data_IF_375929187626
#
_entry.id   IF_375929187626
#
_cell.length_a   1.000
_cell.length_b   1.000
_cell.length_c   1.000
_cell.angle_alpha   90.00
_cell.angle_beta   90.00
_cell.angle_gamma   90.00
#
_symmetry.space_group_name_H-M   'P 1'
#
loop_
_entity.id
_entity.type
_entity.pdbx_description
1 polymer ?
#
# COMPACT_ATOMS: atom_id res chain seq x y z
N UNK A 1 20.54 22.58 2.06
CA UNK A 1 19.62 21.66 2.27
C UNK A 1 20.17 20.03 2.93
N UNK A 2 19.11 19.10 3.94
CA UNK A 2 19.57 17.94 4.36
C UNK A 2 18.85 17.05 3.38
N UNK A 3 18.99 15.86 2.32
CA UNK A 3 18.22 14.75 1.68
C UNK A 3 16.49 16.04 1.77
N UNK A 4 16.91 16.40 0.55
CA UNK A 4 16.62 17.65 -0.06
C UNK A 4 15.35 18.61 0.34
N UNK A 5 15.70 18.38 2.33
CA UNK A 5 14.91 19.78 2.77
C UNK A 5 15.69 20.84 3.49
N UNK A 6 14.89 21.67 3.86
CA UNK A 6 15.42 23.14 4.60
C UNK A 6 15.78 22.92 5.89
N UNK A 7 16.67 22.96 6.58
CA UNK A 7 17.03 23.23 7.93
C UNK A 7 15.78 23.50 8.85
N UNK A 8 15.24 24.24 8.87
CA UNK A 8 14.10 24.36 9.21
C UNK A 8 13.43 23.19 9.62
N UNK A 9 12.74 22.77 8.52
CA UNK A 9 12.15 21.39 8.25
C UNK A 9 12.13 20.37 9.33
N UNK A 10 13.85 19.86 8.76
CA UNK A 10 14.96 19.33 9.41
C UNK A 10 14.39 19.04 10.94
N UNK A 11 14.79 20.95 11.46
CA UNK A 11 14.32 20.68 12.95
C UNK A 11 13.09 20.50 13.55
N UNK A 12 11.96 20.49 12.82
CA UNK A 12 10.98 20.38 12.87
C UNK A 12 10.44 18.90 12.96
N UNK A 13 10.74 18.41 11.86
CA UNK A 13 10.85 17.02 11.83
C UNK A 13 11.45 16.37 13.09
N UNK A 14 12.64 16.73 13.84
CA UNK A 14 13.11 16.11 14.56
C UNK A 14 12.83 16.05 16.13
N UNK A 15 12.32 17.66 16.61
CA UNK A 15 11.27 17.66 17.55
C UNK A 15 9.98 16.71 17.53
N UNK A 16 9.12 16.69 16.31
CA UNK A 16 8.40 15.75 16.22
C UNK A 16 8.86 14.38 16.27
N UNK A 17 9.50 14.23 15.48
CA UNK A 17 10.21 12.39 16.07
C UNK A 17 9.93 11.90 17.61
N UNK A 18 11.21 13.08 17.93
CA UNK A 18 11.13 12.60 19.48
C UNK A 18 10.39 12.82 20.55
N UNK A 19 9.59 13.69 20.45
CA UNK A 19 8.47 14.05 20.97
C UNK A 19 6.61 13.01 20.72
N UNK A 20 6.85 13.10 19.95
CA UNK A 20 5.94 11.71 19.52
C UNK A 20 6.25 10.14 19.84
N UNK A 21 7.79 9.71 19.63
CA UNK A 21 7.75 8.67 20.73
C UNK A 21 7.81 8.47 21.97
N UNK A 22 8.17 9.63 22.42
CA UNK A 22 8.07 9.59 23.91
C UNK A 22 6.50 10.26 24.47
N UNK A 23 5.48 10.60 24.38
CA UNK A 23 4.51 10.82 24.61
C UNK A 23 3.62 9.80 24.50
N UNK A 24 3.57 9.10 22.94
CA UNK A 24 2.82 8.32 22.73
C UNK A 24 3.12 7.24 23.73
N UNK A 25 4.17 6.44 23.72
CA UNK A 25 5.08 5.18 24.35
C UNK A 25 4.36 5.76 25.91
N UNK A 26 4.49 7.26 27.08
CA UNK A 26 4.09 7.08 27.64
C UNK A 26 2.77 6.81 28.05
N UNK A 27 2.19 7.86 27.21
CA UNK A 27 0.75 7.17 27.04
C UNK A 27 -0.07 5.65 26.94
N UNK A 28 0.51 5.16 26.36
CA UNK A 28 0.83 3.79 25.92
C UNK A 28 0.82 2.83 27.60
N UNK A 29 1.66 3.32 28.39
CA UNK A 29 2.17 2.82 29.77
C UNK A 29 0.73 3.31 30.41
N UNK A 30 0.61 4.22 30.29
CA UNK A 30 -0.72 5.18 31.32
C UNK A 30 -2.36 4.07 31.23
N UNK A 31 -2.23 3.77 29.95
CA UNK A 31 -3.19 2.85 29.26
C UNK A 31 -3.77 1.97 30.54
N UNK A 32 -3.08 1.40 31.07
CA UNK A 32 -2.86 0.26 32.35
C UNK A 32 -3.81 0.20 33.57
N UNK A 33 -4.17 1.85 33.69
CA UNK A 33 -5.01 2.54 34.81
C UNK A 33 -6.01 1.86 34.33
N UNK A 34 -7.16 1.83 33.15
CA UNK A 34 -8.39 1.45 32.67
C UNK A 34 -8.22 0.16 31.72
N UNK A 35 -6.93 -0.35 31.22
CA UNK A 35 -6.99 -2.10 30.94
C UNK A 35 -6.72 -2.69 31.54
N UNK A 36 -6.67 -4.44 31.65
CA UNK A 36 -6.12 -4.97 32.53
C UNK A 36 -4.55 -5.14 31.87
N UNK A 37 -3.64 -5.38 33.18
CA UNK A 37 -2.27 -5.40 33.00
C UNK A 37 -1.57 -6.71 32.79
N UNK A 38 -1.92 -7.38 32.05
CA UNK A 38 -1.64 -9.37 31.92
C UNK A 38 -0.08 -9.13 31.07
N UNK A 39 0.10 -10.40 30.78
CA UNK A 39 1.83 -10.87 30.39
C UNK A 39 1.88 -10.77 28.82
N UNK A 40 0.64 -10.20 27.89
CA UNK A 40 0.71 -9.99 27.12
C UNK A 40 1.20 -8.56 27.28
N UNK A 41 1.26 -7.66 28.16
CA UNK A 41 0.72 -6.15 28.04
C UNK A 41 2.18 -5.93 28.70
N UNK A 42 2.62 -6.62 29.05
CA UNK A 42 4.50 -6.54 29.83
C UNK A 42 5.15 -6.92 28.74
N UNK A 43 5.19 -7.95 28.06
CA UNK A 43 5.64 -8.11 26.84
C UNK A 43 6.44 -6.93 25.59
N UNK A 44 4.62 -6.20 25.27
CA UNK A 44 4.33 -4.76 24.35
C UNK A 44 4.84 -3.87 25.35
N UNK A 45 5.00 -3.61 26.66
CA UNK A 45 6.12 -2.36 27.13
C UNK A 45 7.00 -2.48 26.89
N UNK A 46 7.62 -3.42 27.45
CA UNK A 46 9.05 -4.25 27.15
C UNK A 46 9.51 -3.56 25.92
N UNK A 47 8.84 -4.02 24.80
CA UNK A 47 9.21 -3.49 23.36
C UNK A 47 9.03 -2.51 22.99
N UNK A 48 8.05 -2.16 23.53
CA UNK A 48 7.65 -0.09 23.26
C UNK A 48 9.28 0.68 24.33
N UNK A 49 8.92 -0.17 25.29
CA UNK A 49 10.61 0.94 25.63
C UNK A 49 11.80 0.48 24.57
N UNK A 50 12.12 -0.49 24.45
CA UNK A 50 13.36 -1.05 23.89
C UNK A 50 13.02 -0.04 22.23
N UNK A 51 12.17 -0.24 21.97
CA UNK A 51 11.86 0.99 20.10
C UNK A 51 11.86 2.72 20.80
N UNK A 52 11.57 2.84 21.75
CA UNK A 52 11.94 4.34 22.30
C UNK A 52 13.47 4.34 22.55
N UNK A 53 13.79 3.87 23.48
CA UNK A 53 15.08 3.98 24.08
C UNK A 53 16.35 3.86 22.55
N UNK A 54 16.04 3.18 21.86
CA UNK A 54 16.82 2.62 20.45
C UNK A 54 16.37 3.97 19.15
N UNK A 55 15.48 4.24 19.50
CA UNK A 55 14.81 5.28 18.43
C UNK A 55 15.12 6.52 18.57
N UNK A 56 14.97 6.64 19.85
CA UNK A 56 15.40 8.55 20.26
C UNK A 56 16.90 8.90 19.94
N UNK A 57 17.53 7.86 19.83
CA UNK A 57 18.85 8.49 19.46
C UNK A 57 19.40 8.09 18.07
N UNK A 58 18.49 7.79 17.10
CA UNK A 58 18.64 8.06 15.85
C UNK A 58 18.83 9.49 14.82
N UNK A 59 17.81 10.28 15.43
CA UNK A 59 18.53 12.10 14.79
C UNK A 59 19.81 12.35 15.46
N UNK A 60 20.36 11.47 16.62
CA UNK A 60 21.80 12.49 16.92
C UNK A 60 22.86 11.67 16.47
N UNK A 61 22.96 10.34 15.64
CA UNK A 61 23.53 9.78 15.26
C UNK A 61 25.17 10.32 14.42
N UNK A 62 26.11 10.05 14.53
CA UNK A 62 27.22 10.46 13.62
C UNK A 62 27.83 9.39 12.67
N UNK A 63 28.12 10.26 11.21
CA UNK A 63 28.75 9.00 10.29
C UNK A 63 29.56 7.99 10.89
N UNK A 64 29.66 7.16 10.13
CA UNK A 64 30.62 6.17 11.07
C UNK A 64 31.65 5.97 9.65
N UNK A 65 32.80 6.24 10.36
CA UNK A 65 34.07 5.54 9.98
C UNK A 65 34.35 4.39 8.98
N UNK A 66 35.28 3.97 8.33
CA UNK A 66 35.18 2.98 7.06
C UNK A 66 35.26 1.91 7.83
N UNK A 67 36.49 1.56 9.15
CA UNK A 67 37.06 0.63 9.78
C UNK A 67 35.80 -0.26 10.78
N UNK A 68 34.80 0.76 11.29
CA UNK A 68 33.52 0.66 11.98
C UNK A 68 32.41 -0.85 11.24
N UNK A 69 32.83 -1.64 11.27
CA UNK A 69 31.83 -2.78 10.60
C UNK A 69 30.87 -3.14 10.94
N UNK A 70 31.37 -3.55 12.36
CA UNK A 70 30.33 -3.55 13.85
C UNK A 70 29.11 -3.31 13.99
N UNK A 71 29.43 -1.45 13.90
CA UNK A 71 28.36 -0.68 13.94
C UNK A 71 27.58 -0.21 13.41
N UNK A 72 27.75 -0.52 11.96
CA UNK A 72 27.55 -0.38 10.33
C UNK A 72 26.17 -1.48 10.39
N UNK A 73 26.45 -2.46 10.88
CA UNK A 73 25.43 -4.20 10.82
C UNK A 73 24.35 -3.53 11.75
N UNK A 74 24.87 -3.31 13.10
CA UNK A 74 23.75 -2.93 14.07
C UNK A 74 23.09 -1.51 13.58
N UNK A 75 23.35 -0.48 13.29
CA UNK A 75 22.65 0.54 12.49
C UNK A 75 21.76 0.43 11.90
N UNK A 76 22.19 -0.76 10.59
CA UNK A 76 20.99 -1.46 10.08
C UNK A 76 20.45 -2.46 10.39
N UNK A 77 20.55 -3.29 11.68
CA UNK A 77 19.59 -3.74 12.59
C UNK A 77 18.46 -2.93 13.03
N UNK A 78 18.84 -1.50 13.83
CA UNK A 78 17.95 -0.89 14.12
C UNK A 78 17.05 0.14 13.74
N UNK A 79 17.55 0.13 12.43
CA UNK A 79 16.70 0.62 11.18
C UNK A 79 15.58 -0.41 10.94
N UNK A 80 15.78 -1.61 10.26
CA UNK A 80 14.82 -2.70 10.16
C UNK A 80 13.93 -2.96 11.42
N UNK A 81 14.47 -3.15 12.97
CA UNK A 81 13.64 -2.96 13.89
C UNK A 81 12.89 -1.58 14.22
N UNK A 82 13.63 -0.72 13.70
CA UNK A 82 12.73 0.09 14.22
C UNK A 82 11.18 0.79 13.15
N UNK A 83 11.63 0.15 11.69
CA UNK A 83 10.71 0.00 10.89
C UNK A 83 9.03 -0.44 10.85
N UNK A 84 9.24 -1.60 11.76
CA UNK A 84 8.46 -2.48 11.81
C UNK A 84 7.76 -1.88 13.82
N UNK A 85 8.85 -1.47 14.64
CA UNK A 85 8.24 -1.04 15.77
C UNK A 85 7.42 -0.25 16.32
N UNK A 86 8.47 1.23 15.43
CA UNK A 86 7.76 2.43 15.40
C UNK A 86 5.78 2.08 15.21
N UNK A 87 6.16 1.49 13.72
CA UNK A 87 4.73 1.43 12.37
C UNK A 87 3.74 1.18 13.85
N UNK A 88 3.97 -0.17 14.63
CA UNK A 88 3.18 -0.74 15.46
C UNK A 88 2.75 0.32 16.69
N UNK A 89 3.97 0.43 17.29
CA UNK A 89 3.69 1.42 18.43
C UNK A 89 3.12 2.71 18.32
N UNK A 90 3.18 2.97 17.18
CA UNK A 90 2.70 5.01 17.16
C UNK A 90 1.22 4.64 17.14
N UNK A 91 0.44 3.59 16.11
CA UNK A 91 -1.19 3.86 16.45
C UNK A 91 -1.78 2.96 17.99
N UNK A 92 -0.61 2.28 18.56
CA UNK A 92 -1.03 1.73 20.00
C UNK A 92 -1.19 2.84 20.99
N UNK A 93 -0.03 3.65 21.01
CA UNK A 93 0.07 5.19 21.76
C UNK A 93 -0.97 5.77 21.13
N UNK A 94 -1.55 6.48 20.07
CA UNK A 94 -2.74 7.15 20.08
C UNK A 94 -3.88 6.78 20.33
N UNK A 95 -4.08 4.98 20.36
CA UNK A 95 -5.46 4.89 20.83
C UNK A 95 -5.19 5.03 22.74
N UNK A 96 -3.80 5.16 22.88
CA UNK A 96 -3.75 5.27 24.30
C UNK A 96 -4.03 6.80 24.82
N UNK A 97 -3.70 7.47 23.97
CA UNK A 97 -3.87 9.30 24.30
C UNK A 97 -5.89 9.43 23.59
N UNK A 98 -6.66 8.63 22.92
CA UNK A 98 -8.04 8.49 22.86
C UNK A 98 -8.57 7.87 24.07
N UNK A 99 -7.90 6.76 24.37
CA UNK A 99 -8.78 6.68 25.80
C UNK A 99 -8.40 7.79 26.94
N UNK A 100 -7.39 7.74 26.84
CA UNK A 100 -6.94 8.82 28.39
C UNK A 100 -7.53 9.84 27.93
N UNK A 101 -7.72 10.85 26.80
CA UNK A 101 -8.74 12.20 26.44
C UNK A 101 -10.07 11.97 26.88
N UNK A 102 -10.48 10.16 26.41
CA UNK A 102 -11.60 10.07 26.80
C UNK A 102 -12.40 10.15 27.96
N UNK A 103 -11.53 9.79 28.79
CA UNK A 103 -11.53 8.74 30.60
C UNK A 103 -11.17 10.49 31.58
N UNK A 104 -10.15 11.01 31.36
CA UNK A 104 -10.10 12.31 32.00
C UNK A 104 -10.71 13.78 31.65
N UNK A 105 -10.48 13.65 30.31
CA UNK A 105 -11.24 15.27 29.69
C UNK A 105 -12.64 15.00 29.20
N UNK A 106 -12.87 13.97 29.08
CA UNK A 106 -14.37 13.03 29.21
C UNK A 106 -14.99 13.68 27.61
N UNK A 107 -13.99 13.73 26.94
CA UNK A 107 -14.43 14.05 25.28
C UNK A 107 -14.85 13.09 24.98
N UNK A 108 -15.77 13.61 24.02
CA UNK A 108 -16.76 12.43 22.85
C UNK A 108 -15.78 11.98 22.08
N UNK A 109 -16.03 10.38 22.08
CA UNK A 109 -15.23 9.63 20.65
C UNK A 109 -15.43 9.44 19.26
N UNK A 110 -16.45 10.22 18.79
CA UNK A 110 -16.85 10.81 17.37
C UNK A 110 -15.62 11.59 16.87
N UNK A 111 -15.62 12.82 18.12
CA UNK A 111 -14.38 13.89 17.64
C UNK A 111 -12.98 13.36 18.16
N UNK A 112 -12.92 12.34 18.86
CA UNK A 112 -11.49 11.77 19.68
C UNK A 112 -11.32 10.97 18.32
N UNK A 113 -11.96 9.93 17.31
CA UNK A 113 -12.20 9.29 16.08
C UNK A 113 -12.06 10.21 15.54
N UNK A 114 -12.34 11.21 14.91
CA UNK A 114 -12.23 11.91 13.52
C UNK A 114 -10.45 12.65 14.09
N UNK A 115 -10.13 12.92 14.97
CA UNK A 115 -8.81 13.86 15.94
C UNK A 115 -7.77 12.78 15.44
N UNK A 116 -8.01 11.71 15.88
CA UNK A 116 -7.28 10.40 15.88
C UNK A 116 -6.76 9.84 14.15
N UNK A 117 -7.79 10.06 13.31
CA UNK A 117 -8.25 9.56 11.76
C UNK A 117 -6.92 10.16 10.92
N UNK A 118 -7.79 11.80 11.69
CA UNK A 118 -6.09 13.13 10.65
C UNK A 118 -5.16 12.66 10.80
N UNK A 119 -4.80 12.66 11.88
CA UNK A 119 -3.17 12.46 12.88
C UNK A 119 -2.57 11.25 12.17
N UNK A 120 -3.48 10.07 12.39
CA UNK A 120 -2.71 8.75 11.10
C UNK A 120 -2.05 9.21 9.81
N UNK A 121 -3.08 10.14 9.33
CA UNK A 121 -2.53 10.57 7.85
C UNK A 121 -1.10 11.35 7.66
N UNK A 122 -0.56 12.05 8.97
CA UNK A 122 0.67 12.30 8.73
C UNK A 122 1.75 12.19 10.20
N UNK A 123 1.15 10.94 11.20
CA UNK A 123 2.05 10.82 11.94
C UNK A 123 3.37 9.56 11.50
N UNK A 124 3.42 9.12 10.73
CA UNK A 124 4.28 8.30 9.96
C UNK A 124 5.56 9.38 8.98
N UNK A 125 5.32 10.57 9.01
CA UNK A 125 6.36 11.06 8.41
C UNK A 125 7.59 11.28 9.05
N UNK A 126 7.92 11.50 10.81
CA UNK A 126 9.06 11.49 10.86
C UNK A 126 9.57 10.50 10.88
N UNK A 127 9.25 9.23 11.61
CA UNK A 127 9.55 8.33 11.37
C UNK A 127 10.22 7.51 10.11
N UNK A 128 9.41 8.41 8.69
CA UNK A 128 10.05 8.04 7.10
C UNK A 128 10.74 8.78 7.33
N UNK A 129 11.27 10.43 7.51
CA UNK A 129 12.74 10.95 7.74
C UNK A 129 13.88 9.77 8.15
N UNK A 130 13.94 9.88 9.54
CA UNK A 130 14.86 9.15 10.04
C UNK A 130 15.01 7.83 10.06
N UNK A 131 13.87 6.53 9.77
CA UNK A 131 14.01 5.84 9.68
C UNK A 131 14.52 4.78 8.38
N UNK A 132 13.06 5.24 7.47
CA UNK A 132 12.60 4.60 6.39
C UNK A 132 13.26 4.78 5.67
N UNK A 133 14.16 6.19 5.24
CA UNK A 133 14.80 6.55 4.26
C UNK A 133 16.26 5.58 4.20
N UNK A 134 17.04 5.14 5.50
CA UNK A 134 17.85 4.92 5.52
C UNK A 134 18.33 3.42 5.24
N UNK A 135 17.31 3.01 4.69
CA UNK A 135 16.93 1.36 3.56
C UNK A 135 17.34 1.81 2.55
N UNK A 136 18.77 1.06 1.93
CA UNK A 136 19.17 1.49 0.77
C UNK A 136 19.46 0.56 -0.05
N UNK A 137 18.92 -0.66 -0.29
CA UNK A 137 19.02 -2.23 -0.66
C UNK A 137 18.08 -2.05 -1.55
N UNK A 138 17.83 -2.48 -2.78
CA UNK A 138 16.70 -2.37 -3.58
C UNK A 138 15.43 -3.40 -3.20
N UNK A 139 15.55 -4.58 -2.79
CA UNK A 139 15.21 -5.73 -1.68
C UNK A 139 14.36 -5.08 -1.17
N UNK A 140 15.31 -4.93 -0.30
CA UNK A 140 14.78 -4.19 1.17
C UNK A 140 14.05 -2.88 1.31
N UNK A 141 14.11 -2.11 -0.35
CA UNK A 141 13.20 -1.03 -0.02
C UNK A 141 11.61 -1.19 -1.09
N UNK A 142 12.13 -2.86 -1.25
CA UNK A 142 10.73 -3.51 -1.51
C UNK A 142 9.92 -4.18 -0.94
N UNK A 143 10.89 -4.91 -0.33
CA UNK A 143 10.15 -5.79 1.58
C UNK A 143 9.71 -4.62 1.92
N UNK A 144 10.25 -3.50 2.31
CA UNK A 144 9.59 -2.07 3.04
C UNK A 144 8.42 -1.86 2.99
N UNK A 145 8.55 -1.35 1.87
CA UNK A 145 6.98 -0.79 0.88
C UNK A 145 5.84 -1.72 1.02
N UNK A 146 6.40 -3.00 0.66
CA UNK A 146 5.14 -4.12 0.05
C UNK A 146 4.78 -5.34 1.57
N UNK A 147 5.66 -5.05 2.53
CA UNK A 147 5.45 -5.84 3.51
C UNK A 147 5.21 -5.11 4.74
N UNK A 148 6.37 -4.35 4.82
CA UNK A 148 6.17 -3.82 6.25
C UNK A 148 5.39 -2.31 6.34
N UNK A 149 5.43 -1.30 5.62
CA UNK A 149 4.97 -0.53 5.51
C UNK A 149 3.18 -0.59 4.98
N UNK A 150 3.18 -1.48 3.97
CA UNK A 150 1.41 -1.19 3.90
C UNK A 150 0.92 -1.87 4.65
N UNK A 151 1.11 -2.72 5.32
CA UNK A 151 0.38 -4.15 6.91
C UNK A 151 0.70 -3.10 7.90
N UNK A 152 1.24 -2.70 7.89
CA UNK A 152 1.97 -1.96 9.56
C UNK A 152 0.36 -0.33 9.37
N UNK A 153 0.49 0.49 8.29
CA UNK A 153 -0.06 1.16 8.10
C UNK A 153 -1.54 1.34 7.66
N UNK A 154 -1.72 0.18 6.83
CA UNK A 154 -3.08 -0.72 6.66
C UNK A 154 -4.17 -0.75 7.85
N UNK A 155 -3.35 -1.13 8.93
CA UNK A 155 -4.07 -1.21 9.93
C UNK A 155 -4.16 -0.49 11.23
N UNK A 156 -3.43 0.45 11.03
CA UNK A 156 -2.52 2.12 11.89
C UNK A 156 -3.81 3.04 12.25
N UNK A 157 -5.49 3.06 11.68
CA UNK A 157 -6.13 3.94 11.99
C UNK A 157 -7.53 2.70 13.09
N UNK A 158 -7.38 1.18 12.76
CA UNK A 158 -8.07 0.32 13.60
C UNK A 158 -7.48 0.39 14.58
N UNK A 159 -6.23 0.09 14.80
CA UNK A 159 -5.29 -0.46 15.68
C UNK A 159 -5.70 1.57 16.81
N UNK A 160 -5.36 2.40 16.27
CA UNK A 160 -5.24 3.76 16.87
C UNK A 160 -6.78 3.97 17.33
N UNK A 161 -7.98 3.23 16.95
CA UNK A 161 -9.59 3.30 17.37
C UNK A 161 -9.58 1.99 18.10
N UNK A 162 -9.13 1.21 18.80
CA UNK A 162 -8.77 -0.18 19.09
C UNK A 162 -9.64 -0.34 20.32
N UNK A 163 -10.01 1.28 21.40
CA UNK A 163 -10.33 1.31 22.77
C UNK A 163 -11.86 1.87 22.76
N UNK A 164 -12.35 2.44 21.10
CA UNK A 164 -13.06 3.15 21.05
C UNK A 164 -14.78 1.81 20.49
N UNK A 165 -15.64 1.96 21.10
CA UNK A 165 -16.63 1.11 20.93
C UNK A 165 -17.45 1.67 19.24
N UNK A 166 -17.89 0.83 18.64
CA UNK A 166 -18.44 0.81 17.33
C UNK A 166 -19.72 1.73 17.60
N UNK A 167 -20.57 1.11 18.77
CA UNK A 167 -21.97 1.86 18.59
C UNK A 167 -21.69 3.61 19.07
N UNK A 168 -20.40 3.42 19.46
CA UNK A 168 -19.94 5.23 20.48
C UNK A 168 -19.52 6.08 19.41
N UNK A 169 -19.24 5.82 18.35
CA UNK A 169 -18.23 6.78 17.29
C UNK A 169 -19.09 6.93 16.02
N UNK A 170 -20.66 5.99 15.56
CA UNK A 170 -21.48 6.25 14.61
C UNK A 170 -20.77 5.10 13.60
N UNK A 171 -22.80 4.93 12.75
CA UNK A 171 -21.73 3.76 11.83
C UNK A 171 -20.95 4.46 10.63
N UNK A 172 -21.27 5.42 10.40
CA UNK A 172 -20.73 6.26 9.52
C UNK A 172 -19.41 6.36 9.35
N UNK A 173 -18.49 6.82 10.81
CA UNK A 173 -16.99 6.51 10.89
C UNK A 173 -16.56 6.09 11.18
N UNK A 174 -17.81 4.73 11.37
CA UNK A 174 -16.93 3.20 11.42
C UNK A 174 -16.72 2.62 10.10
N UNK A 175 -17.49 2.85 9.70
CA UNK A 175 -17.29 2.43 7.98
C UNK A 175 -16.37 3.08 7.05
N UNK A 176 -16.30 4.41 7.84
CA UNK A 176 -14.72 4.85 6.91
C UNK A 176 -13.60 4.74 7.29
N UNK A 177 -13.21 3.94 9.01
CA UNK A 177 -12.49 3.64 9.50
C UNK A 177 -12.15 2.07 9.09
N UNK A 178 -13.21 1.00 9.10
CA UNK A 178 -13.10 -0.07 8.73
C UNK A 178 -12.90 -0.51 7.05
N UNK A 179 -13.18 0.70 6.09
CA UNK A 179 -12.80 0.43 4.86
C UNK A 179 -11.49 0.98 4.58
N UNK A 180 -10.47 0.69 5.35
CA UNK A 180 -8.95 1.34 5.15
C UNK A 180 -8.58 2.11 4.74
N UNK A 181 -9.94 3.30 3.83
CA UNK A 181 -9.57 4.37 3.05
C UNK A 181 -8.40 5.63 3.79
N UNK A 182 -8.76 5.62 5.46
CA UNK A 182 -7.93 6.69 5.80
C UNK A 182 -5.88 6.23 5.98
N UNK A 183 -6.00 4.95 6.04
CA UNK A 183 -4.58 3.82 5.96
C UNK A 183 -4.01 4.36 4.76
N UNK A 184 -5.07 3.97 3.28
CA UNK A 184 -4.42 4.24 2.37
C UNK A 184 -3.71 5.62 1.92
N UNK A 185 -4.71 6.59 2.45
CA UNK A 185 -4.79 7.75 2.22
C UNK A 185 -3.05 8.54 2.62
N UNK A 186 -2.79 7.50 4.12
CA UNK A 186 -1.63 7.55 5.16
C UNK A 186 -0.20 7.13 4.67
N UNK A 187 -0.61 5.88 3.71
CA UNK A 187 -0.28 5.51 2.79
C UNK A 187 0.40 5.94 1.89
N UNK A 188 -0.01 6.45 1.07
CA UNK A 188 0.43 7.74 -0.35
C UNK A 188 1.05 8.62 0.20
N UNK A 189 0.74 9.56 1.23
CA UNK A 189 1.67 10.53 2.08
C UNK A 189 2.81 9.94 2.44
N UNK A 190 3.09 8.86 3.07
CA UNK A 190 4.25 8.14 3.75
C UNK A 190 5.35 8.35 2.39
N UNK A 191 4.45 7.04 1.89
CA UNK A 191 5.32 6.73 0.74
C UNK A 191 5.53 7.53 -0.74
N UNK A 192 4.83 8.60 -0.89
CA UNK A 192 5.05 9.48 -1.53
C UNK A 192 6.28 10.62 -1.00
N UNK A 193 6.02 10.92 0.17
CA UNK A 193 7.67 11.82 0.98
C UNK A 193 8.54 10.60 0.88
N UNK A 194 8.55 9.44 0.93
CA UNK A 194 9.64 8.29 1.28
C UNK A 194 10.70 8.37 -0.14
N UNK A 195 9.72 8.04 -1.31
CA UNK A 195 10.30 8.18 -2.63
C UNK A 195 10.51 10.07 -3.08
N UNK A 196 10.03 10.64 -2.88
CA UNK A 196 10.87 12.12 -2.36
C UNK A 196 12.26 11.98 -1.98
N UNK A 197 11.95 11.70 -0.77
CA UNK A 197 13.60 11.29 -0.45
C UNK A 197 14.16 10.84 -0.67
N UNK A 198 14.13 9.61 -1.20
CA UNK A 198 14.94 8.83 -2.28
C UNK A 198 15.16 9.53 -3.68
N UNK A 199 15.09 10.50 -3.93
CA UNK A 199 15.40 11.10 -5.08
C UNK A 199 14.70 10.86 -6.68
N UNK A 200 13.26 10.14 -6.04
CA UNK A 200 12.33 10.04 -7.20
C UNK A 200 11.46 10.99 -7.49
N UNK A 201 10.88 11.72 -8.53
CA UNK A 201 10.13 12.05 -9.19
C UNK A 201 8.61 11.59 -9.37
N UNK A 202 7.79 12.58 -8.64
CA UNK A 202 6.15 11.87 -8.52
C UNK A 202 6.01 11.28 -9.95
N UNK A 203 4.87 10.51 -9.81
CA UNK A 203 4.15 9.81 -11.21
C UNK A 203 3.37 10.85 -12.23
N UNK A 204 3.58 10.33 -12.93
CA UNK A 204 2.40 11.69 -14.26
C UNK A 204 1.20 11.01 -13.58
N UNK A 205 0.62 12.13 -14.41
CA UNK A 205 -1.69 11.69 -14.06
C UNK A 205 -1.76 12.28 -15.22
N UNK A 206 -0.95 12.71 -16.26
CA UNK A 206 -1.30 13.00 -17.91
C UNK A 206 -0.94 11.61 -18.92
N UNK A 207 -1.96 11.57 -19.64
CA UNK A 207 -1.70 11.10 -20.80
C UNK A 207 -0.15 11.45 -21.71
N UNK A 208 0.82 10.83 -21.76
CA UNK A 208 2.37 11.36 -22.38
C UNK A 208 1.86 11.74 -23.99
N UNK A 209 2.27 12.83 -24.43
CA UNK A 209 2.19 13.72 -25.90
C UNK A 209 3.17 12.90 -26.60
N UNK A 210 3.87 11.69 -26.08
CA UNK A 210 4.88 10.51 -27.39
C UNK A 210 3.80 9.13 -26.99
N UNK A 211 3.28 9.31 -26.90
CA UNK A 211 2.68 7.99 -26.67
C UNK A 211 1.41 8.08 -28.13
N UNK A 212 1.63 6.66 -28.64
CA UNK A 212 0.73 6.08 -29.89
C UNK A 212 -0.79 5.99 -29.83
N UNK A 213 -1.77 6.32 -29.76
CA UNK A 213 -3.44 6.38 -29.63
C UNK A 213 -3.94 5.56 -30.01
N UNK A 214 -2.66 4.52 -30.78
CA UNK A 214 -3.48 3.00 -31.46
C UNK A 214 -3.05 1.86 -30.11
N UNK A 215 -1.64 1.98 -29.70
CA UNK A 215 -1.57 1.12 -28.61
C UNK A 215 -2.41 1.63 -27.43
N UNK A 216 -2.38 3.11 -27.02
CA UNK A 216 -3.42 3.14 -26.26
C UNK A 216 -4.68 2.87 -26.11
N UNK A 217 -5.84 3.02 -26.97
CA UNK A 217 -6.51 1.99 -27.68
C UNK A 217 -6.67 0.91 -27.51
N UNK A 218 -5.57 0.09 -27.83
CA UNK A 218 -5.65 -1.18 -27.10
C UNK A 218 -5.54 -1.27 -26.18
N UNK A 219 -4.98 -0.47 -25.00
CA UNK A 219 -4.60 -0.71 -23.52
C UNK A 219 -6.14 -0.42 -23.25
N UNK A 220 -6.88 0.07 -23.29
CA UNK A 220 -7.88 0.80 -23.00
C UNK A 220 -8.76 -0.37 -23.34
N UNK A 221 -8.79 -0.87 -24.42
CA UNK A 221 -9.87 -1.94 -24.86
C UNK A 221 -9.40 -3.22 -24.00
N UNK A 222 -8.49 -3.37 -23.48
CA UNK A 222 -8.09 -4.16 -22.69
C UNK A 222 -8.59 -4.50 -21.84
N UNK A 223 -8.68 -3.09 -20.93
CA UNK A 223 -8.81 -2.69 -19.44
C UNK A 223 -10.31 -2.65 -19.21
N UNK A 224 -11.05 -2.27 -20.57
CA UNK A 224 -12.45 -2.21 -20.28
C UNK A 224 -12.80 -3.53 -20.41
N UNK A 225 -12.48 -4.38 -21.32
CA UNK A 225 -12.51 -5.75 -22.08
C UNK A 225 -12.89 -6.83 -20.56
N UNK A 226 -11.73 -6.85 -19.72
CA UNK A 226 -11.25 -7.07 -18.83
C UNK A 226 -12.05 -6.88 -17.15
N UNK A 227 -12.66 -5.54 -17.26
CA UNK A 227 -13.50 -4.80 -16.16
C UNK A 227 -15.03 -5.58 -16.52
N UNK A 228 -15.53 -5.52 -17.79
CA UNK A 228 -16.52 -5.73 -18.21
C UNK A 228 -16.85 -7.69 -17.64
N UNK A 229 -15.65 -8.35 -18.48
CA UNK A 229 -15.68 -9.44 -17.95
C UNK A 229 -15.60 -10.17 -16.48
N UNK A 230 -14.62 -9.46 -15.77
CA UNK A 230 -14.95 -9.82 -14.36
C UNK A 230 -15.97 -9.37 -13.22
N UNK A 231 -16.66 -8.27 -13.94
CA UNK A 231 -17.89 -7.34 -13.24
C UNK A 231 -19.23 -7.91 -13.77
N UNK A 232 -19.13 -8.19 -14.74
CA UNK A 232 -20.63 -8.92 -15.07
C UNK A 232 -20.68 -10.29 -16.44
N UNK A 233 -19.68 -10.68 -16.04
CA UNK A 233 -19.58 -12.20 -16.84
C UNK A 233 -20.54 -13.26 -15.72
N UNK A 234 -21.42 -13.98 -16.29
CA UNK A 234 -22.07 -15.15 -15.88
C UNK A 234 -22.24 -16.80 -16.94
N UNK A 235 -21.02 -16.53 -17.52
CA UNK A 235 -20.93 -17.96 -18.28
C UNK A 235 -20.47 -19.19 -17.28
N UNK A 236 -21.01 -20.55 -16.92
CA UNK A 236 -20.66 -21.33 -16.36
C UNK A 236 -20.29 -22.49 -17.29
N UNK A 237 -19.63 -22.25 -18.82
CA UNK A 237 -19.52 -23.17 -19.41
C UNK A 237 -18.24 -22.34 -20.30
N UNK A 238 -17.19 -23.38 -20.71
CA UNK A 238 -16.27 -22.71 -21.71
C UNK A 238 -16.69 -22.22 -22.90
N UNK A 239 -17.89 -22.64 -23.46
CA UNK A 239 -18.77 -22.01 -24.26
C UNK A 239 -19.19 -20.33 -24.71
N UNK A 240 -19.85 -20.34 -22.67
CA UNK A 240 -20.59 -19.01 -22.10
C UNK A 240 -19.19 -18.38 -21.34
N UNK A 241 -18.32 -19.02 -20.84
CA UNK A 241 -17.26 -17.55 -19.73
C UNK A 241 -16.53 -16.33 -20.45
N UNK A 242 -17.01 -16.23 -21.85
CA UNK A 242 -16.50 -15.23 -22.67
C UNK A 242 -17.15 -14.60 -23.32
N UNK A 243 -18.79 -14.87 -23.67
CA UNK A 243 -20.02 -14.12 -24.19
C UNK A 243 -20.75 -14.11 -23.70
N UNK A 244 -21.20 -14.73 -22.26
CA UNK A 244 -22.57 -14.59 -21.21
C UNK A 244 -21.92 -13.36 -20.26
N UNK A 245 -23.04 -12.37 -20.50
CA UNK A 245 -22.98 -11.36 -19.50
C UNK A 245 -24.46 -11.18 -18.82
N UNK A 246 -24.17 -10.82 -17.82
CA UNK A 246 -25.57 -10.15 -16.91
C UNK A 246 -25.04 -8.63 -16.28
N UNK A 247 -25.78 -8.22 -16.93
CA UNK A 247 -25.56 -5.95 -17.14
C UNK A 247 -26.68 -5.90 -15.64
N UNK A 248 -27.22 -6.62 -14.59
CA UNK A 248 -27.30 -6.62 -13.84
C UNK A 248 -26.55 -6.00 -12.52
N UNK A 249 -27.14 -4.79 -11.93
CA UNK A 249 -26.01 -4.46 -10.92
C UNK A 249 -26.24 -4.72 -9.94
N UNK A 250 -24.61 -4.80 -9.46
CA UNK A 250 -24.62 -5.79 -7.82
C UNK A 250 -24.83 -4.43 -6.61
N UNK A 251 -25.05 -4.51 -5.39
CA UNK A 251 -25.30 -3.91 -4.46
C UNK A 251 -23.93 -2.89 -4.04
N UNK A 252 -24.41 -1.59 -4.40
CA UNK A 252 -24.08 -0.46 -4.06
C UNK A 252 -24.26 0.04 -2.42
N UNK A 253 -22.94 0.24 -1.87
CA UNK A 253 -23.08 1.00 -0.70
C UNK A 253 -21.59 1.55 0.03
N UNK A 254 -21.65 2.38 0.74
CA UNK A 254 -20.45 3.77 1.39
C UNK A 254 -19.24 2.85 0.94
N UNK A 255 -19.43 1.76 2.21
CA UNK A 255 -18.56 0.89 2.38
C UNK A 255 -17.68 0.37 1.19
N UNK A 256 -18.42 -0.57 0.45
CA UNK A 256 -17.96 -0.85 -1.06
C UNK A 256 -16.98 -0.10 -1.98
N UNK A 257 -17.76 1.13 -1.95
CA UNK A 257 -16.94 2.71 -2.78
C UNK A 257 -15.80 2.76 -2.21
N UNK A 258 -15.45 2.44 -0.51
CA UNK A 258 -14.59 3.15 0.28
C UNK A 258 -13.63 2.11 -0.22
N UNK A 259 -13.74 0.77 0.47
CA UNK A 259 -12.98 -0.56 0.04
C UNK A 259 -12.07 -0.35 -1.46
N UNK A 260 -13.19 -0.41 -1.88
CA UNK A 260 -12.41 -0.02 -3.81
C UNK A 260 -11.36 0.73 -3.85
N UNK A 261 -11.98 1.96 -2.85
CA UNK A 261 -11.02 3.45 -3.40
C UNK A 261 -9.65 2.94 -2.34
N UNK A 262 -9.64 1.59 -1.91
CA UNK A 262 -8.12 1.00 -0.89
C UNK A 262 -7.25 0.72 -2.43
N UNK A 263 -7.80 0.44 -3.78
CA UNK A 263 -6.63 0.39 -4.86
C UNK A 263 -5.69 0.89 -5.34
N UNK A 264 -6.14 2.58 -4.56
CA UNK A 264 -5.41 3.68 -4.71
C UNK A 264 -3.84 3.57 -4.09
N UNK A 265 -3.67 2.82 -3.37
CA UNK A 265 -2.88 2.35 -2.52
C UNK A 265 -1.74 1.70 -2.99
N UNK A 266 -2.57 0.60 -3.55
CA UNK A 266 -2.07 -0.56 -3.83
C UNK A 266 -1.29 -0.11 -5.39
N UNK A 267 -2.07 0.80 -6.16
CA UNK A 267 -0.92 1.47 -7.50
C UNK A 267 -0.34 2.50 -7.01
N UNK A 268 -0.25 2.83 -5.94
CA UNK A 268 0.53 3.85 -5.59
C UNK A 268 1.89 3.34 -5.01
N UNK A 269 1.66 2.10 -4.22
CA UNK A 269 2.59 1.29 -3.73
C UNK A 269 3.33 0.61 -5.14
N UNK A 270 2.44 -0.25 -6.35
CA UNK A 270 2.99 -0.72 -7.01
C UNK A 270 3.52 0.00 -8.10
N UNK A 271 2.90 0.53 -9.06
CA UNK A 271 3.05 1.56 -10.39
C UNK A 271 3.84 2.65 -9.88
N UNK A 272 3.65 3.31 -8.84
CA UNK A 272 4.31 4.38 -8.45
C UNK A 272 6.04 3.84 -7.76
N UNK A 273 5.51 3.33 -6.68
CA UNK A 273 6.85 3.10 -5.98
C UNK A 273 7.85 1.92 -6.22
N UNK A 274 7.33 0.82 -6.66
CA UNK A 274 7.93 -0.53 -6.67
C UNK A 274 8.16 -0.38 -8.35
N UNK A 275 7.45 0.18 -9.07
CA UNK A 275 8.09 0.09 -10.40
C UNK A 275 8.70 1.20 -10.49
N UNK A 276 9.16 2.37 -9.96
CA UNK A 276 9.92 3.04 -9.97
C UNK A 276 11.47 2.64 -10.10
N UNK A 277 11.26 2.07 -8.44
CA UNK A 277 12.53 1.49 -8.03
C UNK A 277 13.50 0.07 -8.67
N UNK A 278 12.24 -0.75 -9.35
CA UNK A 278 12.54 -1.78 -10.44
C UNK A 278 13.94 -0.91 -11.82
N UNK A 279 12.80 0.22 -12.21
CA UNK A 279 13.22 0.68 -13.26
C UNK A 279 14.69 0.74 -13.25
N UNK A 280 14.66 1.75 -11.68
CA UNK A 280 16.03 1.91 -11.35
C UNK A 280 17.32 0.70 -11.06
N UNK A 281 16.85 -0.06 -10.95
CA UNK A 281 17.35 -0.93 -10.63
C UNK A 281 17.86 -1.58 -12.09
N UNK A 282 16.66 -1.90 -13.03
CA UNK A 282 17.23 -2.98 -14.11
C UNK A 282 17.92 -2.02 -15.46
N UNK A 283 17.98 -0.72 -14.96
CA UNK A 283 18.42 0.85 -15.77
C UNK A 283 19.46 -0.12 -17.07
N UNK A 284 20.53 -0.92 -16.67
CA UNK A 284 21.45 -1.07 -17.51
C UNK A 284 21.07 -2.66 -18.26
N UNK A 285 20.29 -3.47 -17.51
CA UNK A 285 19.56 -4.43 -18.57
C UNK A 285 18.69 -4.52 -20.30
N UNK A 286 19.52 -5.45 -20.68
CA UNK A 286 18.97 -5.51 -21.98
C UNK A 286 17.15 -6.04 -21.83
N UNK A 287 16.25 -5.26 -22.34
CA UNK A 287 14.81 -5.52 -22.25
C UNK A 287 14.06 -4.97 -20.96
N UNK A 288 14.75 -4.10 -20.34
CA UNK A 288 14.54 -3.20 -18.71
C UNK A 288 13.13 -3.32 -18.96
N UNK A 289 12.18 -3.12 -19.73
CA UNK A 289 10.63 -2.88 -19.34
C UNK A 289 10.28 -4.37 -18.76
N UNK A 290 10.49 -4.67 -19.83
CA UNK A 290 10.38 -6.55 -20.24
C UNK A 290 10.14 -6.91 -18.31
N UNK A 291 11.20 -6.68 -18.08
CA UNK A 291 12.06 -6.94 -16.45
C UNK A 291 10.82 -6.52 -15.48
N UNK A 292 11.22 -5.06 -15.88
CA UNK A 292 10.34 -4.53 -14.93
C UNK A 292 8.60 -4.76 -14.95
N UNK A 293 8.24 -4.87 -15.63
CA UNK A 293 6.35 -5.18 -15.80
C UNK A 293 6.27 -6.97 -15.06
N UNK A 294 7.20 -7.62 -15.71
CA UNK A 294 6.62 -8.95 -15.03
C UNK A 294 7.29 -9.15 -13.95
N UNK A 295 8.61 -8.37 -12.93
CA UNK A 295 8.25 -8.31 -11.73
C UNK A 295 7.42 -7.18 -10.85
N UNK A 296 6.63 -6.16 -11.61
CA UNK A 296 5.79 -6.06 -10.78
C UNK A 296 4.80 -6.96 -10.86
N UNK A 297 4.33 -7.56 -11.73
CA UNK A 297 3.06 -8.20 -11.65
C UNK A 297 3.38 -9.43 -11.20
N UNK A 298 4.35 -10.07 -11.24
CA UNK A 298 4.42 -11.12 -9.65
C UNK A 298 4.30 -10.64 -8.36
N UNK A 299 5.01 -9.66 -8.41
CA UNK A 299 5.19 -9.30 -6.70
C UNK A 299 3.90 -8.87 -6.37
N UNK A 300 2.88 -8.17 -7.38
CA UNK A 300 1.47 -7.77 -6.91
C UNK A 300 0.06 -9.22 -6.90
N UNK A 301 1.23 -10.05 -7.47
CA UNK A 301 -0.05 -11.77 -7.17
C UNK A 301 0.58 -12.32 -6.28
N UNK A 302 2.28 -12.00 -5.58
CA UNK A 302 2.13 -12.38 -4.12
C UNK A 302 1.85 -11.78 -3.16
N UNK A 303 0.99 -10.43 -3.05
CA UNK A 303 1.12 -10.08 -2.15
C UNK A 303 -0.22 -10.47 -1.83
N UNK A 304 -1.23 -10.89 -2.86
CA UNK A 304 -2.49 -11.51 -2.58
C UNK A 304 -2.46 -12.85 -1.65
N UNK A 305 -1.65 -13.43 -1.18
CA UNK A 305 -0.79 -14.65 -0.93
C UNK A 305 -1.56 -14.20 0.69
N UNK A 306 -1.27 -12.84 1.22
CA UNK A 306 -2.07 -12.85 2.41
C UNK A 306 -3.32 -13.31 2.89
N UNK A 307 -3.84 -13.45 2.09
CA UNK A 307 -5.12 -13.48 1.76
C UNK A 307 -5.86 -15.05 2.55
N UNK A 308 -4.88 -15.96 2.29
CA UNK A 308 -4.80 -17.51 3.23
C UNK A 308 -4.65 -16.60 4.78
N UNK A 309 -3.92 -15.76 4.95
CA UNK A 309 -4.28 -15.91 6.47
C UNK A 309 -5.41 -14.84 7.00
N UNK A 310 -5.98 -14.86 6.11
CA UNK A 310 -7.67 -14.16 6.27
C UNK A 310 -8.95 -15.11 6.24
N UNK A 311 -8.11 -16.21 6.20
CA UNK A 311 -9.08 -17.30 5.43
C UNK A 311 -9.61 -17.79 4.31
N UNK A 312 -9.02 -17.53 3.70
CA UNK A 312 -9.55 -17.67 1.97
C UNK A 312 -8.89 -18.99 1.37
N UNK A 313 -9.82 -20.09 0.62
CA UNK A 313 -8.84 -21.35 0.51
C UNK A 313 -7.82 -21.02 -0.76
N UNK A 314 -6.91 -21.98 -0.14
CA UNK A 314 -5.51 -22.47 -0.75
C UNK A 314 -5.93 -21.78 -2.58
N UNK A 315 -6.87 -23.04 -3.15
CA UNK A 315 -7.44 -22.78 -4.64
C UNK A 315 -8.01 -21.58 -4.90
N UNK A 316 -8.69 -20.67 -4.37
CA UNK A 316 -9.05 -19.14 -4.56
C UNK A 316 -7.78 -18.55 -4.32
N UNK A 317 -7.04 -18.54 -3.46
CA UNK A 317 -5.86 -17.55 -2.96
C UNK A 317 -4.46 -17.80 -4.18
N UNK A 318 -4.67 -19.25 -5.02
CA UNK A 318 -4.25 -19.41 -5.90
C UNK A 318 -4.45 -18.78 -7.08
N UNK A 319 -5.61 -18.81 -7.15
CA UNK A 319 -6.49 -18.55 -8.61
C UNK A 319 -5.97 -16.81 -8.78
N UNK A 320 -6.49 -16.20 -7.31
CA UNK A 320 -6.40 -14.63 -7.42
C UNK A 320 -5.12 -13.97 -7.15
N UNK A 321 -4.12 -14.59 -6.46
CA UNK A 321 -2.72 -14.44 -7.10
C UNK A 321 -2.20 -14.86 -8.74
N UNK A 322 -2.48 -15.42 -9.33
CA UNK A 322 -2.91 -15.58 -10.83
C UNK A 322 -2.85 -14.38 -11.59
N UNK A 323 -4.39 -14.49 -11.24
CA UNK A 323 -5.08 -13.66 -11.76
C UNK A 323 -4.46 -11.76 -12.01
N UNK A 324 -4.34 -11.70 -10.42
CA UNK A 324 -3.22 -10.22 -10.26
C UNK A 324 -1.67 -10.15 -10.66
N UNK A 325 -1.55 -11.53 -10.84
CA UNK A 325 -0.07 -11.17 -11.87
C UNK A 325 -0.18 -10.87 -13.11
N UNK A 326 -1.11 -11.52 -13.77
CA UNK A 326 -1.54 -10.79 -15.17
C UNK A 326 -1.79 -9.21 -15.06
N UNK A 327 -3.18 -8.96 -13.95
CA UNK A 327 -3.45 -7.77 -13.88
C UNK A 327 -2.56 -6.46 -13.91
N UNK A 328 -1.90 -7.08 -12.80
CA UNK A 328 -0.12 -6.90 -12.65
C UNK A 328 0.98 -6.04 -13.66
N UNK A 329 0.91 -7.08 -14.48
CA UNK A 329 1.56 -6.63 -15.68
C UNK A 329 0.76 -5.85 -16.37
N UNK A 330 -0.65 -5.82 -16.97
CA UNK A 330 -1.07 -4.86 -18.00
C UNK A 330 -1.33 -3.59 -17.44
N UNK A 331 -1.29 -3.37 -16.08
CA UNK A 331 -1.51 -2.17 -15.48
C UNK A 331 -0.04 -1.43 -15.60
N UNK A 332 1.15 -2.05 -14.98
CA UNK A 332 2.51 -1.71 -15.28
C UNK A 332 2.58 -1.28 -16.70
N UNK A 333 2.30 -2.04 -17.55
CA UNK A 333 2.48 -1.66 -18.63
C UNK A 333 1.94 -0.65 -19.57
N UNK A 334 0.09 0.09 -19.09
CA UNK A 334 -0.59 0.54 -19.45
C UNK A 334 0.10 1.97 -18.55
N UNK A 335 0.72 2.55 -17.46
CA UNK A 335 1.41 3.30 -16.64
C UNK A 335 2.57 3.50 -17.35
N UNK A 336 3.28 2.75 -17.72
CA UNK A 336 4.62 2.95 -18.52
C UNK A 336 4.73 3.72 -20.16
N UNK A 337 3.45 2.87 -20.40
CA UNK A 337 3.23 2.90 -21.84
C UNK A 337 2.36 4.92 -21.85
N UNK A 338 1.47 4.70 -21.01
CA UNK A 338 0.88 6.19 -20.84
C UNK A 338 1.30 7.12 -20.07
N UNK A 339 2.07 6.98 -19.03
CA UNK A 339 3.17 7.89 -17.87
C UNK A 339 1.82 8.53 -16.84
N UNK A 340 0.70 7.86 -17.07
CA UNK A 340 -0.50 8.05 -16.39
C UNK A 340 -0.61 7.36 -15.28
N UNK A 341 -0.90 7.53 -13.78
CA UNK A 341 -1.15 6.72 -12.79
C UNK A 341 -2.78 6.74 -12.74
N UNK A 342 -3.33 7.70 -13.05
CA UNK A 342 -4.75 7.63 -13.48
C UNK A 342 -5.37 6.34 -14.27
N UNK A 343 -4.84 6.09 -14.49
CA UNK A 343 -5.65 4.81 -16.01
C UNK A 343 -5.07 3.57 -15.00
N UNK A 344 -4.20 3.17 -14.47
CA UNK A 344 -4.44 1.89 -13.37
C UNK A 344 -5.43 2.44 -12.64
N UNK A 345 -5.22 3.59 -11.97
CA UNK A 345 -6.11 3.22 -10.61
C UNK A 345 -7.38 3.38 -11.13
N UNK A 346 -7.96 3.92 -12.15
CA UNK A 346 -9.31 4.03 -12.06
C UNK A 346 -9.72 2.57 -12.97
N UNK A 347 -8.95 2.01 -13.42
CA UNK A 347 -9.19 0.56 -14.10
C UNK A 347 -9.28 -0.63 -12.84
N UNK A 348 -8.91 -0.34 -12.29
CA UNK A 348 -8.10 -1.18 -10.46
C UNK A 348 -9.68 -1.32 -9.79
N UNK A 349 -9.94 0.19 -9.67
CA UNK A 349 -11.00 0.80 -9.02
C UNK A 349 -12.38 0.55 -9.09
N UNK A 350 -12.47 0.36 -10.83
CA UNK A 350 -13.63 -0.69 -11.66
C UNK A 350 -13.53 -2.36 -11.11
N UNK A 351 -12.44 -2.80 -11.53
CA UNK A 351 -12.35 -3.95 -11.10
C UNK A 351 -13.09 -4.41 -9.80
N UNK A 352 -12.57 -3.62 -9.20
CA UNK A 352 -12.93 -3.87 -7.63
C UNK A 352 -14.25 -3.70 -7.38
N UNK A 353 -14.84 -2.34 -7.29
CA UNK A 353 -16.03 -1.90 -7.02
C UNK A 353 -16.99 -2.67 -7.24
N UNK A 354 -17.24 -3.43 -8.62
CA UNK A 354 -17.82 -4.34 -9.45
C UNK A 354 -18.09 -5.54 -8.57
N UNK A 355 -16.74 -6.20 -8.34
CA UNK A 355 -16.40 -7.43 -8.28
C UNK A 355 -17.21 -7.29 -6.58
N UNK A 356 -16.51 -6.77 -5.83
CA UNK A 356 -17.17 -6.65 -4.36
C UNK A 356 -18.69 -5.81 -4.45
N UNK A 357 -19.33 -5.11 -5.75
CA UNK A 357 -20.75 -5.15 -5.57
C UNK A 357 -21.45 -6.26 -5.65
N UNK A 358 -20.83 -7.33 -6.35
CA UNK A 358 -21.71 -8.37 -6.60
C UNK A 358 -21.38 -9.49 -5.17
N UNK A 359 -20.64 -9.10 -4.52
CA UNK A 359 -20.13 -10.08 -3.78
C UNK A 359 -20.46 -9.92 -2.34
N UNK A 360 -21.46 -8.63 -2.45
CA UNK A 360 -21.98 -8.30 -1.03
C UNK A 360 -20.48 -7.35 -0.09
N UNK A 361 -20.01 -6.89 -0.72
CA UNK A 361 -18.30 -6.13 0.25
C UNK A 361 -17.87 -7.67 0.99
N UNK A 362 -17.66 -8.50 0.31
CA UNK A 362 -16.55 -9.37 0.37
C UNK A 362 -15.42 -9.11 -0.15
N UNK A 363 -14.19 -9.54 0.21
CA UNK A 363 -12.65 -8.72 -0.32
C UNK A 363 -12.39 -10.42 -0.59
N UNK A 364 -12.63 -11.96 0.10
CA UNK A 364 -12.72 -12.99 -0.27
C UNK A 364 -13.06 -13.31 -1.37
N UNK A 365 -12.36 -14.19 -2.18
CA UNK A 365 -12.42 -14.81 -3.37
C UNK A 365 -13.43 -16.49 -2.90
N UNK A 366 -14.40 -16.84 -3.55
CA UNK A 366 -14.80 -18.25 -3.55
C UNK A 366 -13.65 -19.08 -4.24
N UNK A 367 -13.80 -20.21 -4.14
CA UNK A 367 -13.16 -21.51 -4.89
C UNK A 367 -13.14 -21.50 -6.31
N UNK A 368 -12.50 -21.55 -7.11
CA UNK A 368 -12.79 -21.45 -8.42
C UNK A 368 -12.79 -22.72 -8.75
N UNK A 369 -13.73 -23.26 -9.87
CA UNK A 369 -14.49 -24.47 -10.49
C UNK A 369 -13.08 -24.67 -11.94
N UNK A 370 -13.40 -25.53 -12.66
CA UNK A 370 -12.92 -25.91 -13.98
C UNK A 370 -12.78 -25.06 -14.73
N UNK A 371 -13.77 -24.46 -15.39
CA UNK A 371 -13.90 -23.70 -16.22
C UNK A 371 -13.47 -22.30 -16.07
N UNK A 372 -13.53 -21.48 -14.36
CA UNK A 372 -13.20 -20.72 -14.18
C UNK A 372 -11.30 -20.67 -13.75
N UNK A 373 -10.86 -21.78 -13.62
CA UNK A 373 -9.39 -21.82 -13.82
C UNK A 373 -9.00 -21.62 -15.29
N UNK A 374 -9.52 -22.31 -16.20
CA UNK A 374 -8.94 -21.90 -17.19
C UNK A 374 -9.18 -20.62 -18.10
N UNK A 375 -10.44 -20.16 -17.57
CA UNK A 375 -10.87 -18.35 -18.37
C UNK A 375 -9.56 -17.72 -17.54
N UNK A 376 -9.11 -18.02 -16.40
CA UNK A 376 -7.88 -17.24 -15.66
C UNK A 376 -6.46 -17.35 -16.37
N UNK A 377 -6.40 -18.48 -16.78
CA UNK A 377 -5.51 -18.46 -17.59
C UNK A 377 -5.50 -18.10 -19.08
N UNK A 378 -6.37 -18.30 -19.73
CA UNK A 378 -6.51 -17.41 -21.05
C UNK A 378 -6.59 -15.95 -20.74
N UNK A 379 -7.34 -15.26 -19.97
CA UNK A 379 -7.09 -14.07 -19.20
C UNK A 379 -5.92 -13.35 -19.41
N UNK A 380 -4.79 -14.45 -18.26
CA UNK A 380 -3.87 -14.09 -18.20
C UNK A 380 -2.60 -13.94 -19.31
N UNK A 381 -2.53 -15.16 -19.77
CA UNK A 381 -2.19 -14.89 -21.09
C UNK A 381 -2.90 -13.78 -22.02
N UNK A 382 -3.68 -13.38 -22.32
CA UNK A 382 -3.89 -12.11 -23.13
C UNK A 382 -3.26 -11.10 -22.43
N UNK A 383 -3.51 -10.98 -21.18
CA UNK A 383 -2.81 -9.33 -20.18
C UNK A 383 -1.55 -9.57 -20.41
N UNK A 384 -0.57 -10.56 -20.14
CA UNK A 384 0.95 -11.07 -20.41
C UNK A 384 1.25 -10.23 -22.19
N UNK A 385 0.32 -11.06 -22.64
CA UNK A 385 0.94 -10.90 -24.50
C UNK A 385 0.59 -9.49 -25.00
N UNK A 386 -0.71 -8.67 -24.35
CA UNK A 386 -0.93 -7.12 -24.43
C UNK A 386 0.33 -6.09 -23.71
N UNK A 387 0.44 -6.54 -22.51
CA UNK A 387 1.37 -6.06 -21.99
C UNK A 387 3.24 -6.00 -22.44
N UNK A 388 3.58 -7.09 -22.76
CA UNK A 388 4.78 -7.36 -23.65
C UNK A 388 4.83 -6.66 -24.93
N UNK A 389 4.09 -6.72 -25.93
CA UNK A 389 3.60 -6.13 -26.94
C UNK A 389 3.78 -4.23 -26.69
N UNK A 390 2.99 -3.70 -25.67
CA UNK A 390 3.27 -2.56 -25.03
C UNK A 390 4.67 -1.65 -24.56
N UNK A 391 5.28 -2.49 -23.94
CA UNK A 391 6.76 -2.26 -24.00
C UNK A 391 7.99 -2.11 -24.46
N UNK A 392 7.65 -3.07 -25.91
CA UNK A 392 8.37 -3.96 -26.85
C UNK A 392 8.78 -3.03 -28.16
N UNK A 393 9.69 -3.66 -28.92
CA UNK A 393 9.95 -3.36 -30.39
C UNK A 393 9.83 -1.62 -30.38
N UNK A 394 9.09 -0.90 -31.08
CA UNK A 394 9.08 0.31 -31.43
C UNK A 394 8.19 1.23 -30.60
N UNK A 395 7.24 0.60 -29.92
CA UNK A 395 6.97 1.30 -28.79
C UNK A 395 7.64 1.44 -27.43
N UNK A 396 8.86 0.51 -27.14
CA UNK A 396 9.29 1.00 -26.15
C UNK A 396 9.98 2.15 -26.23
N UNK A 397 10.47 2.57 -27.05
CA UNK A 397 11.31 4.36 -27.75
C UNK A 397 10.24 5.78 -27.44
N UNK A 398 8.87 5.47 -27.33
CA UNK A 398 7.67 6.34 -26.81
C UNK A 398 7.97 6.24 -25.16
N UNK A 399 8.07 4.92 -24.39
CA UNK A 399 8.47 5.35 -23.09
C UNK A 399 9.49 5.54 -22.86
N UNK A 400 10.71 5.52 -23.47
CA UNK A 400 12.25 6.52 -22.86
C UNK A 400 11.69 7.41 -23.05
N UNK A 401 11.66 8.28 -24.12
CA UNK A 401 11.20 9.54 -24.75
C UNK A 401 10.53 10.30 -22.93
N UNK A 402 9.16 9.41 -22.95
CA UNK A 402 8.21 9.76 -21.95
C UNK A 402 8.91 9.75 -20.54
N UNK A 403 10.08 9.22 -20.09
CA UNK A 403 10.79 9.06 -18.90
C UNK A 403 11.75 10.16 -18.82
N UNK A 404 12.07 10.69 -19.88
CA UNK A 404 13.30 11.44 -19.92
C UNK A 404 13.09 12.87 -20.07
N UNK A 405 11.72 13.40 -20.43
CA UNK A 405 10.89 14.24 -20.09
C UNK A 405 10.29 14.20 -18.77
#
# INVERSE_FOLDING_TARGET
MINNLSVKYVRVLKQWYIWQLIVLFVAFCLSFFWEPFGSTRFVEVAFGALVVILGVGIPFEKPLKSNQKVKKVLRKCNYIFQSVGQFFLLPLGLAAITLILHKVLLLNYPILAILAMLYVLVMYLPATYYVLVNIQSYIGRVLLITIIVFETIGTGSVLSLMYTRPREIGSVLQTIDMSGIVNALAFILTIGFLMYLWGFKQPGWRISRNANWLVVGLLVVTLVALIIWNGFGDGDKLSTIFTSFDFTWGHFNLKIVLQALETISEEWAFRFAVLFLSLKAFSHRKNQYVWVILINGLLFGLWHSANLLAGQSVSATLNQMLFAAGGGVILSAAYLYTQSLAVPMISHFFLDVLAFSNMNGSLLMEAPDGVEWVATWIVVIVLVIVGLFAVTGKRKQSIQKSLAD
#
